data_IF_613777610582
#
_entry.id   IF_613777610582
#
_cell.length_a   1.000
_cell.length_b   1.000
_cell.length_c   1.000
_cell.angle_alpha   90.00
_cell.angle_beta   90.00
_cell.angle_gamma   90.00
#
_symmetry.space_group_name_H-M   'P 1'
#
loop_
_entity.id
_entity.type
_entity.pdbx_description
1 polymer ?
#
# COMPACT_ATOMS: atom_id res chain seq x y z
N UNK A 1 -28.24 -24.25 -28.26
CA UNK A 1 -28.12 -22.81 -27.87
C UNK A 1 -26.43 -23.36 -27.61
N UNK A 2 -25.92 -22.34 -28.33
CA UNK A 2 -24.51 -21.57 -28.45
C UNK A 2 -24.14 -20.86 -27.28
N UNK A 3 -23.57 -21.05 -26.32
CA UNK A 3 -23.13 -20.35 -25.64
C UNK A 3 -21.81 -19.33 -26.19
N UNK A 4 -21.77 -18.33 -25.83
CA UNK A 4 -21.05 -17.28 -26.57
C UNK A 4 -20.63 -17.17 -24.94
N UNK A 5 -19.01 -17.87 -24.68
CA UNK A 5 -17.79 -17.50 -24.09
C UNK A 5 -17.43 -16.32 -24.83
N UNK A 6 -18.19 -14.68 -24.10
CA UNK A 6 -17.33 -13.32 -24.30
C UNK A 6 -15.96 -14.14 -23.66
N UNK A 7 -15.08 -14.49 -24.71
CA UNK A 7 -13.61 -13.82 -23.93
C UNK A 7 -13.63 -11.97 -23.92
N UNK A 8 -13.83 -11.83 -22.67
CA UNK A 8 -13.34 -10.62 -22.07
C UNK A 8 -11.72 -10.54 -22.45
N UNK A 9 -11.51 -10.02 -23.70
CA UNK A 9 -10.36 -9.59 -23.73
C UNK A 9 -9.41 -8.74 -22.93
N UNK A 10 -8.42 -8.85 -22.47
CA UNK A 10 -7.88 -7.53 -21.23
C UNK A 10 -8.18 -6.42 -21.85
N UNK A 11 -9.08 -5.78 -21.71
CA UNK A 11 -9.31 -4.15 -21.76
C UNK A 11 -8.91 -3.47 -21.10
N UNK A 12 -8.29 -2.66 -21.43
CA UNK A 12 -7.22 -1.20 -20.17
C UNK A 12 -8.43 -1.26 -19.35
N UNK A 13 -7.72 -1.05 -17.82
CA UNK A 13 -8.38 -0.32 -16.74
C UNK A 13 -8.91 0.91 -17.43
N UNK A 14 -9.96 1.49 -16.71
CA UNK A 14 -10.98 2.62 -17.02
C UNK A 14 -10.55 3.95 -16.37
N UNK A 15 -9.96 4.59 -15.92
CA UNK A 15 -10.09 5.98 -15.32
C UNK A 15 -11.81 6.78 -15.10
N UNK A 16 -12.06 6.53 -14.44
CA UNK A 16 -13.54 7.15 -14.26
C UNK A 16 -13.74 8.39 -13.38
N UNK A 17 -12.22 8.99 -12.70
CA UNK A 17 -11.87 10.20 -12.37
C UNK A 17 -10.26 10.77 -11.73
N UNK A 18 -10.45 11.78 -12.03
CA UNK A 18 -8.89 12.50 -11.76
C UNK A 18 -8.67 13.78 -11.65
N UNK A 19 -9.40 14.03 -10.40
CA UNK A 19 -9.54 15.68 -11.02
C UNK A 19 -8.41 16.02 -9.15
N UNK A 20 -7.71 17.10 -9.76
CA UNK A 20 -6.99 17.99 -8.60
C UNK A 20 -7.39 19.36 -8.50
N UNK A 21 -7.80 19.32 -7.37
CA UNK A 21 -8.20 20.52 -6.38
C UNK A 21 -7.04 21.72 -5.91
N UNK A 22 -6.97 22.60 -7.06
CA UNK A 22 -5.91 23.29 -6.11
C UNK A 22 -6.15 24.02 -5.31
N UNK A 23 -4.90 24.38 -4.07
CA UNK A 23 -5.27 24.69 -2.83
C UNK A 23 -5.21 25.92 -2.83
N UNK A 24 -5.04 26.84 -3.87
CA UNK A 24 -5.15 28.65 -4.30
C UNK A 24 -6.51 28.89 -5.21
N UNK A 25 -7.19 29.05 -4.65
CA UNK A 25 -8.36 29.81 -5.34
C UNK A 25 -9.51 28.62 -5.63
N UNK A 26 -9.72 27.52 -5.32
CA UNK A 26 -10.77 26.67 -5.28
C UNK A 26 -10.84 25.72 -6.95
N UNK A 27 -10.28 26.14 -7.76
CA UNK A 27 -10.10 25.75 -8.94
C UNK A 27 -9.61 24.15 -8.82
N UNK A 28 -10.77 23.34 -9.62
CA UNK A 28 -10.64 21.73 -9.60
C UNK A 28 -10.76 21.39 -11.22
N UNK A 29 -9.59 20.78 -11.48
CA UNK A 29 -9.27 20.25 -12.61
C UNK A 29 -9.51 18.67 -13.26
N UNK A 30 -9.96 18.47 -14.32
CA UNK A 30 -9.97 17.25 -14.84
C UNK A 30 -8.71 16.91 -15.37
N UNK A 31 -7.83 15.90 -14.96
CA UNK A 31 -6.09 15.53 -15.71
C UNK A 31 -6.21 14.46 -16.85
N UNK A 32 -7.71 13.56 -16.68
CA UNK A 32 -8.38 12.71 -17.88
C UNK A 32 -7.63 13.32 -19.06
N UNK A 33 -7.72 14.18 -19.49
CA UNK A 33 -7.43 14.31 -20.75
C UNK A 33 -6.16 14.22 -21.60
N UNK A 34 -5.31 14.47 -20.52
CA UNK A 34 -3.71 14.35 -21.02
C UNK A 34 -2.88 13.05 -20.64
N UNK A 35 -3.72 12.04 -20.06
CA UNK A 35 -3.23 10.68 -19.86
C UNK A 35 -2.14 9.71 -20.98
N UNK A 36 -1.22 9.84 -19.85
CA UNK A 36 -0.35 8.98 -20.17
C UNK A 36 -0.57 7.69 -19.48
N UNK A 37 0.14 7.53 -18.70
CA UNK A 37 0.35 6.45 -17.62
C UNK A 37 0.24 6.72 -16.05
N UNK A 38 -0.65 5.96 -15.57
CA UNK A 38 -1.00 5.94 -13.63
C UNK A 38 -0.67 4.81 -13.15
N UNK A 39 0.21 4.64 -12.38
CA UNK A 39 0.58 3.64 -11.63
C UNK A 39 -0.31 4.15 -10.01
N UNK A 40 -0.65 3.27 -9.79
CA UNK A 40 -1.20 2.97 -8.25
C UNK A 40 -0.84 1.71 -7.88
N UNK A 41 -0.32 1.81 -6.01
CA UNK A 41 0.59 0.88 -5.38
C UNK A 41 -0.04 0.71 -4.40
N UNK A 42 0.01 -0.90 -4.10
CA UNK A 42 -0.81 -0.86 -2.43
C UNK A 42 0.54 -2.07 -2.27
N UNK A 43 0.95 -1.77 -0.72
CA UNK A 43 2.00 -3.04 -0.46
C UNK A 43 1.97 -3.44 0.67
N UNK A 44 2.31 -4.61 1.27
CA UNK A 44 2.46 -5.16 2.54
C UNK A 44 3.92 -4.70 3.17
N UNK A 45 4.82 -3.88 2.26
CA UNK A 45 5.90 -3.40 2.57
C UNK A 45 5.85 -1.87 2.38
N UNK A 46 5.05 -1.70 2.18
CA UNK A 46 4.71 0.04 2.07
C UNK A 46 3.62 0.44 3.45
N UNK A 47 4.08 1.26 4.39
CA UNK A 47 3.19 2.23 5.19
C UNK A 47 1.81 3.09 4.57
N UNK A 48 2.54 3.25 3.21
CA UNK A 48 1.43 4.15 2.79
C UNK A 48 1.00 3.78 1.79
N UNK A 49 -0.05 4.22 0.77
CA UNK A 49 -0.34 3.90 -0.57
C UNK A 49 0.25 5.21 -1.13
N UNK A 50 0.59 4.86 -2.60
CA UNK A 50 1.97 5.65 -3.32
C UNK A 50 0.85 5.73 -4.83
N UNK A 51 0.78 7.01 -5.52
CA UNK A 51 0.82 6.40 -7.14
C UNK A 51 1.68 7.62 -7.76
N UNK A 52 1.55 6.97 -8.79
CA UNK A 52 2.60 7.89 -10.21
C UNK A 52 1.69 8.01 -10.77
N UNK A 53 0.91 9.41 -11.78
CA UNK A 53 0.32 10.00 -12.89
C UNK A 53 1.52 10.68 -13.71
N UNK A 54 1.00 10.16 -14.99
CA UNK A 54 2.16 10.93 -16.15
C UNK A 54 0.65 11.46 -17.19
N UNK A 55 1.07 12.88 -17.21
CA UNK A 55 0.46 13.37 -18.08
C UNK A 55 1.05 14.67 -19.23
N UNK A 56 0.48 14.35 -20.38
CA UNK A 56 0.82 15.41 -21.53
C UNK A 56 0.21 16.61 -21.61
N UNK A 57 0.61 17.67 -21.28
CA UNK A 57 -0.45 19.06 -21.03
C UNK A 57 0.58 19.77 -22.53
N UNK A 58 -0.61 20.49 -23.21
CA UNK A 58 -0.30 21.28 -24.37
C UNK A 58 -0.25 22.49 -23.87
N UNK A 59 0.43 22.72 -22.99
CA UNK A 59 0.88 24.30 -22.26
C UNK A 59 -0.46 25.72 -22.10
N UNK A 60 -1.72 25.05 -22.64
CA UNK A 60 -2.65 26.29 -22.75
C UNK A 60 -4.09 25.34 -21.67
N UNK A 61 -3.85 24.23 -21.15
CA UNK A 61 -4.80 23.15 -20.54
C UNK A 61 -5.91 23.78 -19.54
N UNK A 62 -5.00 25.08 -18.98
CA UNK A 62 -5.93 25.62 -18.20
C UNK A 62 -6.51 27.34 -18.35
N UNK A 63 -7.21 28.07 -18.56
CA UNK A 63 -7.26 29.46 -19.15
C UNK A 63 -6.01 29.58 -19.90
N UNK A 64 -5.58 29.12 -20.85
CA UNK A 64 -4.77 29.52 -21.82
C UNK A 64 -2.75 29.41 -21.27
N UNK A 65 -2.95 28.28 -19.59
CA UNK A 65 -1.73 28.44 -19.23
C UNK A 65 -1.42 26.82 -19.09
N UNK A 66 -0.50 26.12 -18.46
CA UNK A 66 0.10 25.32 -18.50
C UNK A 66 -1.25 24.35 -17.36
N UNK A 67 -0.72 23.09 -17.27
CA UNK A 67 -1.48 22.48 -15.86
C UNK A 67 -0.80 23.47 -14.00
N UNK A 68 0.61 23.25 -14.42
CA UNK A 68 1.63 23.83 -13.38
C UNK A 68 1.29 24.62 -12.77
N UNK A 69 1.12 26.08 -14.22
CA UNK A 69 1.07 26.96 -13.71
C UNK A 69 -0.43 27.67 -13.72
N UNK A 70 -1.62 27.00 -14.62
CA UNK A 70 -2.92 27.01 -14.05
C UNK A 70 -3.93 26.61 -13.04
N UNK A 71 -2.98 26.11 -12.13
CA UNK A 71 -3.44 25.53 -10.89
C UNK A 71 -2.41 25.77 -9.40
N UNK A 72 -1.28 26.26 -10.17
CA UNK A 72 -0.39 26.75 -9.39
C UNK A 72 -0.11 25.40 -8.29
N UNK A 73 0.45 24.29 -8.75
CA UNK A 73 0.44 22.87 -8.40
C UNK A 73 1.95 23.33 -7.17
N UNK A 74 1.47 23.11 -6.20
CA UNK A 74 3.26 23.63 -5.07
C UNK A 74 3.24 22.66 -4.11
N UNK A 75 2.40 21.36 -4.02
CA UNK A 75 2.29 20.43 -3.20
C UNK A 75 0.80 20.28 -2.33
N UNK A 76 0.93 18.95 -1.90
CA UNK A 76 -0.62 18.75 -0.73
C UNK A 76 -1.84 19.51 -1.60
N UNK A 77 -1.51 19.05 -3.18
CA UNK A 77 -3.02 19.34 -3.18
C UNK A 77 -4.09 18.00 -3.36
N UNK A 78 -4.88 18.23 -3.00
CA UNK A 78 -6.34 16.84 -3.06
C UNK A 78 -5.98 16.50 -4.62
N UNK A 79 -6.16 15.15 -4.84
CA UNK A 79 -6.59 15.18 -6.14
C UNK A 79 -6.81 13.61 -5.71
N UNK A 80 -8.76 13.49 -6.49
CA UNK A 80 -9.55 12.71 -6.21
C UNK A 80 -9.19 11.81 -7.49
N UNK A 81 -8.80 10.08 -7.32
CA UNK A 81 -8.76 9.06 -7.93
C UNK A 81 -9.82 7.66 -7.57
N UNK A 82 -10.72 7.86 -9.20
CA UNK A 82 -10.98 6.85 -9.06
C UNK A 82 -11.29 6.35 -10.67
N UNK A 83 -10.69 4.84 -10.71
CA UNK A 83 -10.76 3.65 -11.75
C UNK A 83 -11.61 2.27 -11.70
N UNK A 84 -12.24 1.93 -12.98
CA UNK A 84 -12.30 0.54 -12.57
C UNK A 84 -11.32 -0.53 -13.51
N UNK A 85 -12.00 -2.04 -13.48
CA UNK A 85 -10.94 -2.87 -13.72
C UNK A 85 -11.83 -3.27 -14.82
N UNK A 86 -11.82 -4.23 -15.88
CA UNK A 86 -12.30 -4.99 -16.71
C UNK A 86 -13.52 -6.33 -15.77
N UNK A 87 -13.84 -6.23 -14.85
CA UNK A 87 -14.95 -7.02 -13.93
C UNK A 87 -15.84 -5.98 -13.12
N UNK A 88 -15.56 -4.63 -13.59
CA UNK A 88 -16.13 -3.51 -12.59
C UNK A 88 -16.02 -3.20 -11.58
N UNK A 89 -14.97 -3.68 -11.02
CA UNK A 89 -15.11 -3.65 -9.77
C UNK A 89 -14.32 -1.80 -9.38
N UNK A 90 -14.69 -0.83 -9.18
CA UNK A 90 -14.30 0.26 -9.06
C UNK A 90 -13.51 0.25 -7.30
N UNK A 91 -12.38 0.55 -7.73
CA UNK A 91 -11.66 1.55 -6.57
C UNK A 91 -12.14 3.43 -6.72
N UNK A 92 -11.72 3.91 -5.85
CA UNK A 92 -12.17 4.99 -5.52
C UNK A 92 -11.27 5.72 -4.41
N UNK A 93 -10.24 6.54 -4.84
CA UNK A 93 -9.06 7.12 -3.38
C UNK A 93 -9.12 8.19 -3.87
N UNK A 94 -8.54 8.97 -1.82
CA UNK A 94 -8.91 10.28 -2.34
C UNK A 94 -6.65 10.91 -1.82
N UNK A 95 -6.19 11.34 -2.66
CA UNK A 95 -4.47 10.77 -2.62
C UNK A 95 -4.34 12.46 -2.24
N UNK A 96 -2.99 12.69 -1.95
CA UNK A 96 -2.33 14.00 -2.52
C UNK A 96 -1.13 14.44 -3.22
N UNK A 97 -0.80 15.75 -3.76
CA UNK A 97 0.21 15.72 -4.30
C UNK A 97 1.64 15.73 -3.18
N UNK A 98 2.63 15.03 -3.91
CA UNK A 98 3.97 14.94 -3.44
C UNK A 98 4.52 15.58 -4.13
N UNK A 99 4.98 15.41 -5.09
CA UNK A 99 6.04 15.91 -6.06
C UNK A 99 5.39 15.95 -7.59
N UNK A 100 5.79 17.16 -8.20
CA UNK A 100 5.91 17.51 -9.41
C UNK A 100 6.80 17.35 -10.20
N UNK A 101 7.24 16.62 -10.72
CA UNK A 101 8.39 16.51 -11.72
C UNK A 101 8.16 16.71 -13.55
N UNK A 102 8.81 17.81 -14.16
CA UNK A 102 8.66 17.83 -15.61
C UNK A 102 9.79 16.47 -16.27
N UNK A 103 9.29 16.05 -16.87
CA UNK A 103 9.87 14.78 -17.82
C UNK A 103 10.50 15.30 -18.86
N UNK A 104 9.78 16.19 -19.72
CA UNK A 104 9.93 16.63 -20.99
C UNK A 104 9.58 17.81 -21.48
N UNK A 105 10.27 19.01 -21.83
CA UNK A 105 9.57 20.24 -21.88
C UNK A 105 10.01 20.77 -23.63
N UNK A 106 9.41 20.26 -24.35
CA UNK A 106 9.33 20.53 -25.89
C UNK A 106 8.56 21.67 -25.94
N UNK A 107 8.33 22.62 -27.13
CA UNK A 107 8.22 24.07 -27.17
C UNK A 107 6.58 24.00 -27.57
N UNK A 108 5.99 22.51 -27.51
CA UNK A 108 4.23 22.23 -27.51
C UNK A 108 3.95 21.01 -26.98
N UNK A 109 4.59 20.59 -25.92
CA UNK A 109 4.00 19.62 -25.56
C UNK A 109 5.30 19.24 -23.98
N UNK A 110 4.91 19.82 -22.89
CA UNK A 110 5.63 19.12 -21.68
C UNK A 110 5.16 17.99 -21.23
N UNK A 111 5.90 16.70 -20.77
CA UNK A 111 5.26 15.72 -19.77
C UNK A 111 5.59 16.22 -18.60
N UNK A 112 4.70 16.39 -17.82
CA UNK A 112 4.55 16.20 -16.17
C UNK A 112 4.45 14.91 -15.41
N UNK A 113 5.50 14.47 -14.51
CA UNK A 113 4.60 13.25 -13.26
C UNK A 113 4.53 13.85 -12.80
N UNK A 114 3.16 13.71 -11.45
CA UNK A 114 2.59 13.79 -10.46
C UNK A 114 3.28 12.30 -9.68
N UNK A 115 4.05 12.64 -8.71
CA UNK A 115 4.07 11.83 -7.28
C UNK A 115 2.63 11.89 -6.72
N UNK A 116 1.74 10.98 -6.09
CA UNK A 116 0.62 10.94 -5.25
C UNK A 116 0.47 9.95 -3.95
N UNK A 117 0.53 10.57 -3.15
CA UNK A 117 0.54 10.10 -1.89
C UNK A 117 -0.75 10.47 -0.66
N UNK A 118 -0.67 9.43 0.44
CA UNK A 118 -1.97 9.55 1.07
C UNK A 118 -1.90 10.44 2.33
N UNK A 119 -2.70 10.94 2.79
CA UNK A 119 -2.86 12.49 3.58
C UNK A 119 -2.13 11.60 5.23
N UNK A 120 -1.79 10.15 5.06
CA UNK A 120 -1.29 9.93 6.37
C UNK A 120 0.55 10.14 6.20
N UNK A 121 0.91 10.12 5.06
CA UNK A 121 2.30 9.98 4.62
C UNK A 121 2.79 11.64 5.07
N UNK A 122 2.00 12.14 4.70
CA UNK A 122 2.24 13.78 4.95
C UNK A 122 2.36 14.56 6.15
N UNK A 123 1.33 13.95 6.69
CA UNK A 123 1.01 13.88 8.61
C UNK A 123 2.32 13.11 9.38
N UNK A 124 2.78 11.97 8.49
CA UNK A 124 4.31 11.89 9.19
C UNK A 124 5.30 12.36 9.06
N UNK A 125 5.10 12.90 7.74
CA UNK A 125 6.31 14.20 8.24
C UNK A 125 6.52 15.16 8.51
N UNK A 126 4.84 16.07 9.22
CA UNK A 126 4.66 16.76 10.04
C UNK A 126 4.70 16.28 11.87
N UNK A 127 4.26 15.27 11.95
CA UNK A 127 4.04 15.01 13.32
C UNK A 127 5.01 14.16 13.91
N UNK A 128 5.32 14.53 15.20
CA UNK A 128 6.38 13.26 16.10
C UNK A 128 5.64 12.50 17.49
N UNK A 129 6.27 11.53 17.81
CA UNK A 129 5.50 10.89 18.68
C UNK A 129 6.05 11.17 19.80
N UNK A 130 5.86 11.82 20.82
CA UNK A 130 6.93 12.20 22.10
C UNK A 130 6.17 11.93 23.57
N UNK A 131 5.06 11.30 23.80
CA UNK A 131 4.36 10.75 24.37
C UNK A 131 4.76 9.29 24.72
N UNK A 132 4.30 8.79 26.51
CA UNK A 132 4.86 7.71 27.16
C UNK A 132 3.77 6.87 26.58
N UNK A 133 3.82 5.68 26.27
CA UNK A 133 2.75 4.62 26.21
C UNK A 133 3.14 3.82 27.28
N UNK A 134 1.79 3.19 27.91
CA UNK A 134 2.19 2.09 28.78
C UNK A 134 0.84 1.33 28.68
N UNK A 135 1.13 -0.50 28.18
CA UNK A 135 0.64 -1.17 28.23
C UNK A 135 0.63 -2.16 26.84
N UNK A 136 -0.58 -2.56 26.12
CA UNK A 136 -0.32 -3.24 25.06
C UNK A 136 0.21 -2.68 23.79
N UNK A 137 1.26 -3.51 22.92
CA UNK A 137 1.81 -3.04 21.90
C UNK A 137 0.64 -2.87 20.54
N UNK A 138 -0.28 -3.18 20.36
CA UNK A 138 -1.20 -3.07 19.90
C UNK A 138 -2.30 -2.01 19.71
N UNK A 139 -2.49 -1.40 21.28
CA UNK A 139 -3.05 -0.49 21.46
C UNK A 139 -2.43 0.85 21.49
N UNK A 140 -1.12 0.95 21.68
CA UNK A 140 -0.37 1.84 21.32
C UNK A 140 0.12 1.78 18.86
N UNK A 141 -0.70 1.44 18.68
CA UNK A 141 -0.20 1.14 17.32
C UNK A 141 -1.45 1.75 16.66
N UNK A 142 -3.09 1.56 17.60
CA UNK A 142 -4.44 2.61 17.04
C UNK A 142 -4.37 3.68 17.76
N UNK A 143 -3.32 3.97 18.86
CA UNK A 143 -3.40 5.37 19.10
C UNK A 143 -2.74 6.54 18.13
N UNK A 144 -1.54 5.83 17.84
CA UNK A 144 -1.11 6.55 17.09
C UNK A 144 -1.05 6.96 15.66
N UNK A 145 -2.29 5.88 14.87
CA UNK A 145 -2.95 6.64 13.75
C UNK A 145 -3.68 7.72 14.20
N UNK A 146 -4.40 7.43 15.31
CA UNK A 146 -5.85 8.30 15.52
C UNK A 146 -4.81 9.62 15.84
N UNK A 147 -4.11 9.67 16.49
CA UNK A 147 -3.68 10.88 17.23
C UNK A 147 -2.61 11.47 16.42
N UNK A 148 -1.85 10.72 16.27
CA UNK A 148 -0.31 11.20 15.29
C UNK A 148 -0.69 11.60 13.97
N UNK A 149 -1.23 10.54 13.34
CA UNK A 149 -1.40 10.75 11.51
C UNK A 149 -2.91 11.29 11.57
N UNK A 150 -3.98 11.46 12.60
CA UNK A 150 -5.03 12.24 12.44
C UNK A 150 -6.00 11.08 11.20
N UNK A 151 -5.85 9.70 11.41
CA UNK A 151 -6.57 9.29 10.04
C UNK A 151 -7.98 8.61 10.77
N UNK A 152 -8.91 9.44 9.81
CA UNK A 152 -10.17 8.94 9.81
C UNK A 152 -10.74 7.27 8.92
N UNK A 153 -9.39 6.74 8.76
CA UNK A 153 -9.84 5.61 7.68
C UNK A 153 -10.03 4.55 8.78
N UNK A 154 -10.64 3.19 8.48
CA UNK A 154 -10.68 2.05 9.13
C UNK A 154 -9.40 1.10 9.36
N UNK A 155 -9.10 0.59 10.93
CA UNK A 155 -8.19 0.13 11.05
C UNK A 155 -8.39 -0.82 11.72
N UNK A 156 -7.43 -2.33 11.12
CA UNK A 156 -7.66 -3.52 11.27
C UNK A 156 -6.25 -4.12 11.79
N UNK A 157 -6.35 -4.24 13.59
CA UNK A 157 -4.76 -4.87 14.34
C UNK A 157 -5.28 -5.51 14.83
N UNK A 158 -4.12 -6.94 14.88
CA UNK A 158 -4.45 -8.01 14.97
C UNK A 158 -4.10 -7.89 16.54
N UNK A 159 -4.54 -8.10 17.89
CA UNK A 159 -4.27 -8.14 18.90
C UNK A 159 -3.00 -8.49 19.18
N UNK A 160 -1.89 -8.21 20.37
CA UNK A 160 -1.04 -8.79 20.82
C UNK A 160 -1.06 -9.05 22.01
N UNK A 161 0.05 -9.89 22.60
CA UNK A 161 -0.07 -10.43 23.83
C UNK A 161 0.88 -9.71 24.67
N UNK A 162 2.35 -9.59 24.19
CA UNK A 162 3.18 -8.47 24.98
C UNK A 162 2.72 -7.21 25.52
N UNK A 163 3.01 -6.48 26.58
CA UNK A 163 2.81 -5.30 26.80
C UNK A 163 3.90 -4.72 26.69
N UNK A 164 4.32 -3.66 26.38
CA UNK A 164 5.59 -2.70 25.97
C UNK A 164 5.64 -1.62 26.09
N UNK A 165 6.20 -1.16 27.10
CA UNK A 165 6.19 0.36 27.94
C UNK A 165 7.13 0.64 27.07
N UNK A 166 7.48 1.95 26.83
CA UNK A 166 8.54 3.01 25.92
C UNK A 166 8.04 4.42 25.84
N UNK A 167 8.81 5.09 25.17
CA UNK A 167 8.51 6.34 24.90
C UNK A 167 8.71 6.98 23.44
N UNK A 168 8.55 7.71 22.87
CA UNK A 168 8.12 7.99 21.48
C UNK A 168 9.59 8.63 20.72
N UNK A 169 10.63 9.16 21.97
CA UNK A 169 11.85 9.96 21.62
C UNK A 169 11.32 10.74 20.27
N UNK A 170 10.42 11.41 20.19
CA UNK A 170 10.15 12.58 18.68
C UNK A 170 10.53 11.86 17.42
N UNK A 171 10.50 10.25 17.74
CA UNK A 171 10.18 9.63 16.03
C UNK A 171 8.84 9.88 15.68
N UNK A 172 9.31 9.91 13.58
CA UNK A 172 7.97 10.17 12.95
C UNK A 172 7.13 8.68 13.38
N UNK A 173 6.37 8.89 13.19
CA UNK A 173 4.92 7.62 13.43
C UNK A 173 4.86 6.66 12.84
N UNK A 174 5.02 6.51 11.62
CA UNK A 174 5.14 5.10 10.87
C UNK A 174 6.90 4.47 11.17
N UNK A 175 7.81 4.87 11.51
CA UNK A 175 8.96 4.74 12.06
C UNK A 175 9.33 3.80 13.38
N UNK A 176 8.16 4.95 14.72
CA UNK A 176 8.06 4.36 15.90
C UNK A 176 6.76 2.78 15.28
N UNK A 177 5.82 2.80 14.93
CA UNK A 177 5.32 1.49 14.50
C UNK A 177 5.86 0.46 13.82
N UNK A 178 6.77 1.01 12.72
CA UNK A 178 7.59 -0.23 12.23
C UNK A 178 9.11 -0.89 13.04
N UNK A 179 9.22 0.05 14.25
CA UNK A 179 9.69 -0.66 15.24
C UNK A 179 8.78 -1.49 16.37
N UNK A 180 7.93 -1.27 16.70
CA UNK A 180 6.90 -2.18 17.37
C UNK A 180 6.58 -3.07 16.56
N UNK A 181 6.51 -3.37 15.58
CA UNK A 181 6.09 -4.22 14.22
C UNK A 181 7.47 -5.45 14.73
N UNK A 182 8.55 -4.97 14.73
CA UNK A 182 9.41 -5.90 15.57
C UNK A 182 9.55 -6.74 16.74
N UNK A 183 8.49 -6.04 17.30
CA UNK A 183 8.36 -6.56 18.99
C UNK A 183 6.95 -7.56 18.71
N UNK A 184 6.29 -6.97 18.56
CA UNK A 184 5.10 -7.60 18.44
C UNK A 184 4.73 -9.32 18.48
N UNK A 185 4.19 -9.49 19.19
CA UNK A 185 4.00 -11.34 19.67
C UNK A 185 2.44 -11.33 19.20
N UNK A 186 1.93 -12.50 18.46
CA UNK A 186 0.55 -12.16 18.32
C UNK A 186 -0.06 -12.99 19.64
N UNK A 187 -1.49 -12.62 19.71
CA UNK A 187 -2.11 -13.42 21.06
C UNK A 187 -2.99 -14.98 20.52
N UNK A 188 -2.88 -14.89 18.99
CA UNK A 188 -3.38 -15.93 18.55
C UNK A 188 -2.77 -17.03 18.01
N UNK A 189 -1.43 -16.83 17.95
CA UNK A 189 -0.46 -17.69 17.68
C UNK A 189 0.64 -18.24 18.84
N UNK A 190 0.21 -18.88 19.72
CA UNK A 190 1.22 -19.20 20.54
C UNK A 190 2.10 -20.43 20.69
N UNK A 191 1.77 -20.80 19.66
CA UNK A 191 2.73 -22.25 18.90
C UNK A 191 4.06 -21.76 18.64
N UNK A 192 4.99 -22.58 18.96
CA UNK A 192 6.09 -22.30 18.58
C UNK A 192 6.01 -22.61 17.19
N UNK A 193 7.14 -21.78 16.80
CA UNK A 193 7.01 -21.53 15.10
C UNK A 193 5.96 -21.13 13.94
N UNK A 194 5.14 -19.92 14.87
CA UNK A 194 4.44 -19.07 14.40
C UNK A 194 3.99 -17.99 14.52
N UNK A 195 5.40 -17.23 14.90
CA UNK A 195 5.39 -15.63 15.07
C UNK A 195 6.47 -15.71 13.63
N UNK A 196 6.25 -15.17 12.58
CA UNK A 196 7.36 -14.90 11.71
C UNK A 196 7.31 -13.17 11.48
N UNK A 197 6.69 -12.80 12.13
CA UNK A 197 6.49 -10.48 12.47
C UNK A 197 5.23 -10.08 12.23
N UNK A 198 5.22 -8.75 12.59
CA UNK A 198 4.08 -8.24 11.82
C UNK A 198 4.58 -7.34 10.68
N UNK A 199 3.30 -7.03 9.90
CA UNK A 199 3.10 -5.80 8.78
C UNK A 199 2.82 -4.73 9.03
N UNK A 200 2.89 -3.51 9.09
CA UNK A 200 2.12 -2.45 8.95
C UNK A 200 2.01 -1.97 7.54
N UNK A 201 0.51 -1.77 7.00
CA UNK A 201 0.91 -1.10 5.65
C UNK A 201 -0.64 -0.58 5.32
N UNK A 202 -1.00 0.43 4.42
CA UNK A 202 -2.21 0.67 3.80
C UNK A 202 -2.44 -0.04 2.47
N UNK A 203 -3.93 0.14 2.67
CA UNK A 203 -4.90 -0.01 1.02
C UNK A 203 -5.66 0.59 1.39
N UNK A 204 -6.48 0.68 0.03
CA UNK A 204 -7.44 1.29 0.10
C UNK A 204 -8.83 1.11 0.86
N UNK A 205 -9.00 -0.10 1.83
CA UNK A 205 -9.81 -0.72 3.04
C UNK A 205 -9.48 0.41 3.76
N UNK A 206 -8.16 0.84 4.76
CA UNK A 206 -7.51 1.05 5.38
C UNK A 206 -6.12 0.91 5.83
N UNK A 207 -6.06 0.80 7.17
CA UNK A 207 -5.00 0.15 7.89
C UNK A 207 -4.45 -0.68 8.22
N UNK A 208 -4.02 -1.28 8.20
CA UNK A 208 -3.61 -2.91 8.65
C UNK A 208 -2.30 -3.29 9.68
N UNK A 209 -2.88 -3.73 10.79
CA UNK A 209 -1.80 -4.58 11.63
C UNK A 209 -1.74 -5.75 11.64
N UNK A 210 -0.85 -6.63 10.86
CA UNK A 210 -0.99 -8.07 10.91
C UNK A 210 0.09 -9.03 10.69
N UNK A 211 -0.05 -10.04 11.47
CA UNK A 211 1.47 -10.66 11.58
C UNK A 211 0.95 -11.89 10.10
N UNK A 212 2.59 -12.44 9.64
CA UNK A 212 2.36 -12.96 8.76
C UNK A 212 1.55 -14.25 8.63
N UNK A 213 1.45 -14.90 10.13
CA UNK A 213 1.16 -15.90 10.06
C UNK A 213 -0.80 -15.46 9.90
N UNK A 214 -1.10 -14.71 10.35
CA UNK A 214 -2.88 -14.51 9.79
C UNK A 214 -2.97 -14.03 8.34
N UNK A 215 -1.84 -13.31 7.92
CA UNK A 215 -2.37 -13.10 6.34
C UNK A 215 -1.74 -14.16 5.68
N UNK A 216 -1.36 -15.22 5.94
CA UNK A 216 -1.05 -16.79 5.12
C UNK A 216 -2.55 -17.57 5.24
N UNK A 217 -3.10 -17.50 7.06
CA UNK A 217 -4.48 -18.20 6.96
C UNK A 217 -5.97 -17.87 6.44
N UNK A 218 -5.39 -16.38 5.57
CA UNK A 218 -6.66 -16.22 5.31
C UNK A 218 -7.38 -17.30 3.91
N UNK A 219 -8.76 -16.95 3.70
CA UNK A 219 -9.72 -17.56 2.53
C UNK A 219 -8.72 -17.13 1.47
N UNK A 220 -8.35 -17.88 0.13
CA UNK A 220 -7.74 -17.15 -1.08
C UNK A 220 -9.00 -15.99 -1.74
N UNK A 221 -8.95 -15.10 -2.15
CA UNK A 221 -9.24 -14.20 -2.62
C UNK A 221 -9.66 -14.27 -3.77
N UNK A 222 -8.86 -15.35 -4.69
CA UNK A 222 -9.19 -15.79 -5.98
C UNK A 222 -8.24 -16.89 -6.28
N UNK A 223 -8.63 -18.11 -7.69
CA UNK A 223 -8.25 -18.90 -7.95
C UNK A 223 -7.66 -18.39 -9.36
N UNK A 224 -6.11 -18.70 -9.32
CA UNK A 224 -5.79 -18.80 -10.87
C UNK A 224 -5.74 -20.23 -11.30
N UNK A 225 -5.30 -19.90 -12.90
CA UNK A 225 -5.37 -21.30 -13.46
C UNK A 225 -4.62 -21.12 -14.34
N UNK A 226 -3.04 -21.55 -13.96
CA UNK A 226 -1.75 -22.51 -15.22
C UNK A 226 -2.29 -23.50 -16.09
N UNK A 227 -2.38 -23.24 -17.13
CA UNK A 227 -2.66 -24.23 -17.97
C UNK A 227 -1.50 -24.15 -19.45
N UNK A 228 -0.32 -24.95 -20.14
CA UNK A 228 0.17 -24.62 -21.08
C UNK A 228 -0.68 -25.06 -21.99
N UNK A 229 -1.95 -25.52 -22.06
CA UNK A 229 -2.89 -26.03 -23.24
C UNK A 229 -3.01 -24.77 -24.10
N UNK A 230 -2.85 -24.63 -25.05
CA UNK A 230 -3.46 -23.41 -26.33
C UNK A 230 -4.94 -23.37 -26.13
N UNK A 231 -4.99 -21.90 -25.91
CA UNK A 231 -6.89 -21.03 -25.98
C UNK A 231 -7.69 -22.34 -26.86
N UNK A 232 -7.43 -22.79 -27.79
CA UNK A 232 -8.10 -23.16 -29.17
C UNK A 232 -8.70 -24.56 -28.95
N UNK A 233 -8.69 -25.24 -27.43
CA UNK A 233 -8.56 -26.53 -26.81
C UNK A 233 -9.53 -26.68 -26.11
N UNK A 234 -10.55 -25.06 -26.26
CA UNK A 234 -12.30 -25.72 -25.57
C UNK A 234 -11.95 -26.49 -24.02
N UNK A 235 -10.90 -26.39 -23.10
CA UNK A 235 -10.55 -26.52 -21.89
C UNK A 235 -11.92 -25.93 -21.02
N UNK A 236 -12.12 -26.53 -20.41
CA UNK A 236 -12.95 -25.69 -19.13
C UNK A 236 -12.50 -25.00 -18.16
N UNK A 237 -12.57 -23.86 -18.87
CA UNK A 237 -12.25 -22.59 -17.69
C UNK A 237 -13.34 -22.33 -17.11
N UNK A 238 -13.23 -22.75 -15.42
CA UNK A 238 -14.18 -22.54 -14.64
C UNK A 238 -15.10 -21.15 -14.85
N UNK A 239 -16.05 -21.40 -15.12
CA UNK A 239 -17.17 -20.17 -14.67
C UNK A 239 -17.04 -19.26 -13.53
N UNK A 240 -16.88 -17.55 -13.55
CA UNK A 240 -16.38 -17.31 -12.99
C UNK A 240 -15.52 -15.85 -12.31
N UNK A 241 -14.80 -15.72 -11.11
CA UNK A 241 -13.58 -14.45 -10.91
C UNK A 241 -12.41 -15.64 -11.05
N UNK A 242 -12.15 -16.73 -11.77
CA UNK A 242 -10.63 -17.29 -12.11
C UNK A 242 -9.84 -16.80 -13.52
N UNK A 243 -9.22 -16.44 -13.28
CA UNK A 243 -8.36 -15.91 -14.13
C UNK A 243 -6.89 -17.12 -14.78
N UNK A 244 -6.68 -16.91 -16.08
CA UNK A 244 -5.85 -17.83 -16.77
C UNK A 244 -4.32 -17.16 -16.23
N UNK A 245 -3.55 -17.80 -16.19
CA UNK A 245 -2.01 -17.41 -15.74
C UNK A 245 -1.15 -17.96 -17.24
N UNK A 246 -0.58 -16.64 -17.77
CA UNK A 246 -0.09 -17.06 -18.99
C UNK A 246 1.34 -17.25 -19.12
N UNK A 247 1.67 -16.94 -17.81
CA UNK A 247 3.67 -17.22 -17.58
C UNK A 247 3.38 -17.59 -15.84
N UNK A 248 4.17 -19.10 -15.86
CA UNK A 248 4.14 -19.11 -14.24
C UNK A 248 5.90 -19.61 -14.01
N UNK A 249 6.35 -18.85 -13.42
CA UNK A 249 7.39 -19.45 -12.86
C UNK A 249 7.60 -19.04 -11.66
N UNK A 250 8.19 -20.48 -11.09
CA UNK A 250 8.31 -20.24 -9.45
C UNK A 250 10.26 -21.23 -9.19
N UNK A 251 10.73 -20.16 -8.53
CA UNK A 251 11.87 -20.53 -8.36
C UNK A 251 12.23 -21.08 -6.64
N UNK A 252 12.24 -22.08 -6.52
CA UNK A 252 12.39 -22.78 -5.76
C UNK A 252 13.77 -23.06 -5.32
N UNK A 253 14.38 -22.18 -4.02
CA UNK A 253 15.61 -21.87 -3.20
C UNK A 253 16.01 -23.02 -2.03
N UNK A 254 16.24 -23.96 -2.31
CA UNK A 254 16.47 -25.15 -1.01
C UNK A 254 17.56 -24.76 -0.42
N UNK A 255 18.25 -23.74 0.31
CA UNK A 255 18.87 -22.62 0.81
C UNK A 255 19.08 -22.85 2.98
N UNK A 256 19.07 -24.35 3.78
CA UNK A 256 18.62 -24.70 4.61
C UNK A 256 19.71 -24.05 5.29
N UNK A 257 21.01 -23.73 5.27
CA UNK A 257 21.93 -23.24 5.88
C UNK A 257 21.74 -21.80 5.47
N UNK A 258 21.41 -20.60 5.05
CA UNK A 258 21.10 -19.12 4.81
C UNK A 258 19.71 -19.24 5.39
N UNK A 259 18.83 -19.83 5.52
CA UNK A 259 17.73 -19.94 6.29
C UNK A 259 18.12 -19.97 7.40
N UNK A 260 18.53 -20.94 8.00
CA UNK A 260 19.09 -20.88 9.91
C UNK A 260 20.10 -19.70 9.95
N UNK A 261 20.85 -18.99 9.14
CA UNK A 261 21.32 -18.07 9.54
C UNK A 261 20.37 -16.75 9.75
N UNK A 262 19.37 -16.74 8.81
CA UNK A 262 18.45 -15.57 9.02
C UNK A 262 17.55 -16.04 9.80
N UNK A 263 17.34 -17.36 10.51
CA UNK A 263 16.63 -17.35 11.78
C UNK A 263 15.08 -17.68 10.89
N UNK A 264 15.04 -18.18 9.76
CA UNK A 264 13.98 -18.60 9.38
C UNK A 264 13.45 -19.86 10.29
N UNK A 265 14.07 -20.70 10.42
CA UNK A 265 13.92 -22.05 11.04
C UNK A 265 13.57 -22.27 12.36
N UNK A 266 14.54 -21.35 12.99
CA UNK A 266 14.89 -21.57 14.39
C UNK A 266 15.23 -20.31 15.12
N UNK A 267 14.66 -19.76 16.25
CA UNK A 267 15.06 -18.36 16.66
C UNK A 267 14.99 -18.41 17.84
N UNK A 268 16.10 -18.14 18.71
CA UNK A 268 16.86 -18.12 20.13
C UNK A 268 16.94 -16.69 20.72
N UNK A 269 16.21 -16.21 21.34
CA UNK A 269 16.28 -15.13 21.92
C UNK A 269 16.68 -14.90 23.70
N UNK A 270 17.99 -14.29 23.69
CA UNK A 270 18.36 -14.60 25.06
C UNK A 270 18.31 -12.91 25.47
N UNK A 271 17.78 -12.49 26.37
CA UNK A 271 17.34 -11.23 27.18
C UNK A 271 18.69 -11.33 28.46
N UNK A 272 19.11 -10.29 28.63
CA UNK A 272 20.13 -10.40 29.55
C UNK A 272 20.33 -8.84 29.77
N UNK A 273 19.85 -8.77 31.40
CA UNK A 273 19.82 -7.22 32.38
C UNK A 273 21.28 -7.50 32.92
N UNK A 274 22.16 -6.05 32.35
CA UNK A 274 23.12 -6.05 32.51
C UNK A 274 23.26 -5.12 34.14
N UNK A 275 22.16 -4.90 34.79
CA UNK A 275 22.56 -4.94 36.29
C UNK A 275 21.88 -5.76 37.54
N UNK A 276 21.31 -6.71 37.18
CA UNK A 276 20.81 -7.65 38.00
C UNK A 276 21.98 -8.68 37.71
N UNK A 277 22.44 -9.04 35.98
CA UNK A 277 23.16 -10.00 36.03
C UNK A 277 22.29 -11.58 35.72
N UNK A 278 21.05 -11.13 35.32
CA UNK A 278 19.99 -12.30 35.22
C UNK A 278 20.23 -12.40 33.47
N UNK A 279 19.66 -13.60 33.35
CA UNK A 279 19.25 -13.83 31.35
C UNK A 279 18.21 -14.63 31.68
N UNK A 280 17.31 -14.58 31.10
CA UNK A 280 15.97 -15.52 30.18
C UNK A 280 16.05 -15.62 28.91
N UNK A 281 16.29 -16.86 28.70
CA UNK A 281 16.24 -17.88 27.32
C UNK A 281 14.55 -18.11 26.66
#
# INVERSE_FOLDING_TARGET
MSVQIASKGSEPGNITKLTVNSNQGGKAVDLRGGFVQLTYTESIMSDTITASYVFADSGASIDGKSVRDGLPLVGEERVELAFEDNAENKLEVTLYVNKVTPLDNKTQKSMLGISLVSKEYIMNEKSRVKRRFDGKLSEHISSVISEELESDKDVQIEPTINNFNTIGNSTKPFYFINNLCKKAVSSESQTLGSTAGYFFYETSEGFFFKSIDSLLDQEPKAKTIFNETPDTAGGNMPEGKDFKVLKYDKKDNVNVQEKMKMGALTTRQVLFDPFTCYYEV
#
